data_IF_109091731882
#
_entry.id   IF_109091731882
#
_cell.length_a   1.000
_cell.length_b   1.000
_cell.length_c   1.000
_cell.angle_alpha   90.00
_cell.angle_beta   90.00
_cell.angle_gamma   90.00
#
_symmetry.space_group_name_H-M   'P 1'
#
loop_
_entity.id
_entity.type
_entity.pdbx_description
1 polymer ?
#
# COMPACT_ATOMS: atom_id res chain seq x y z
N UNK A 1 5.99 -6.28 -6.28
CA UNK A 1 6.59 -7.75 -7.02
C UNK A 1 7.50 -6.89 -7.81
N UNK A 2 7.18 -6.47 -9.02
CA UNK A 2 8.16 -6.12 -10.20
C UNK A 2 9.33 -5.52 -10.07
N UNK A 3 9.60 -4.45 -9.25
CA UNK A 3 10.81 -3.81 -8.66
C UNK A 3 11.57 -5.20 -8.37
N UNK A 4 10.92 -5.54 -7.35
CA UNK A 4 11.78 -6.62 -6.51
C UNK A 4 12.71 -7.85 -7.46
N UNK A 5 11.94 -8.32 -8.21
CA UNK A 5 12.34 -9.47 -9.84
C UNK A 5 13.29 -8.78 -10.57
N UNK A 6 12.72 -7.78 -10.79
CA UNK A 6 13.72 -6.66 -11.75
C UNK A 6 15.30 -6.47 -10.96
N UNK A 7 15.05 -6.13 -9.62
CA UNK A 7 16.46 -6.60 -9.10
C UNK A 7 17.00 -7.17 -8.81
N UNK A 8 16.23 -8.75 -9.20
CA UNK A 8 17.13 -10.27 -8.64
C UNK A 8 16.54 -11.07 -7.71
N UNK A 9 15.76 -10.10 -7.07
CA UNK A 9 15.47 -11.04 -5.85
C UNK A 9 14.42 -11.67 -5.63
N UNK A 10 14.46 -12.92 -4.74
CA UNK A 10 13.14 -13.90 -4.68
C UNK A 10 11.87 -12.97 -3.88
N UNK A 11 11.30 -13.44 -4.04
CA UNK A 11 9.98 -12.71 -3.07
C UNK A 11 8.80 -13.84 -2.63
N UNK A 12 8.24 -13.19 -1.41
CA UNK A 12 7.07 -14.09 -0.77
C UNK A 12 6.23 -12.68 -0.75
N UNK A 13 4.84 -13.38 -1.09
CA UNK A 13 3.87 -12.40 -1.62
C UNK A 13 2.64 -12.58 -0.61
N UNK A 14 2.23 -11.94 0.43
CA UNK A 14 1.08 -12.19 1.42
C UNK A 14 -0.43 -11.17 0.79
N UNK A 15 -0.98 -11.39 0.54
CA UNK A 15 -1.98 -10.33 -0.03
C UNK A 15 -3.16 -10.16 1.19
N UNK A 16 -3.62 -9.01 0.58
CA UNK A 16 -5.37 -9.30 2.19
C UNK A 16 -6.33 -10.64 1.99
N UNK A 17 -6.50 -10.77 2.81
CA UNK A 17 -7.15 -11.97 3.65
C UNK A 17 -8.46 -11.80 3.09
N UNK A 18 -8.79 -10.82 2.82
CA UNK A 18 -10.08 -10.30 2.58
C UNK A 18 -10.46 -9.71 1.02
N UNK A 19 -9.33 -9.60 0.48
CA UNK A 19 -9.13 -9.83 -0.99
C UNK A 19 -8.66 -10.32 -1.82
N UNK A 20 -8.13 -11.65 -1.54
CA UNK A 20 -6.36 -12.38 -1.95
C UNK A 20 -6.92 -12.99 -3.57
N UNK A 21 -8.20 -12.92 -4.31
CA UNK A 21 -8.75 -13.39 -5.25
C UNK A 21 -8.04 -12.78 -6.78
N UNK A 22 -7.60 -11.58 -6.84
CA UNK A 22 -6.74 -11.29 -7.82
C UNK A 22 -5.12 -11.40 -7.57
N UNK A 23 -4.70 -11.70 -6.36
CA UNK A 23 -3.24 -11.99 -6.12
C UNK A 23 -2.99 -13.40 -6.29
N UNK A 24 -3.95 -14.56 -6.50
CA UNK A 24 -4.41 -15.99 -7.14
C UNK A 24 -3.96 -15.88 -8.30
N UNK A 25 -4.68 -14.98 -9.23
CA UNK A 25 -4.89 -14.94 -10.87
C UNK A 25 -3.03 -14.18 -11.21
N UNK A 26 -2.80 -13.63 -10.34
CA UNK A 26 -1.43 -13.12 -10.33
C UNK A 26 -0.07 -14.06 -10.00
N UNK A 27 -0.44 -14.93 -9.22
CA UNK A 27 0.38 -16.19 -8.63
C UNK A 27 0.44 -17.39 -10.37
N UNK A 28 -0.94 -17.31 -11.14
CA UNK A 28 -0.76 -17.95 -12.41
C UNK A 28 -0.68 -17.49 -13.10
N UNK A 29 -0.33 -16.38 -13.66
CA UNK A 29 0.35 -15.48 -14.76
C UNK A 29 1.89 -15.83 -14.56
N UNK A 30 1.98 -15.54 -12.92
CA UNK A 30 3.53 -16.19 -12.96
C UNK A 30 4.21 -17.19 -12.76
N UNK A 31 3.15 -18.00 -12.95
CA UNK A 31 3.60 -19.66 -13.16
C UNK A 31 3.54 -20.06 -14.82
N UNK A 32 3.20 -19.25 -15.49
CA UNK A 32 2.45 -19.33 -16.98
C UNK A 32 3.64 -18.51 -17.74
N UNK A 33 4.17 -17.45 -17.14
CA UNK A 33 5.24 -16.20 -17.73
C UNK A 33 6.91 -17.41 -17.16
N UNK A 34 6.73 -19.26 -16.80
CA UNK A 34 7.93 -19.16 -16.59
C UNK A 34 8.89 -18.87 -15.23
N UNK A 35 8.91 -18.36 -14.22
CA UNK A 35 9.21 -17.83 -13.05
C UNK A 35 9.26 -18.76 -12.91
N UNK A 36 10.93 -19.28 -12.53
CA UNK A 36 12.02 -19.97 -11.94
C UNK A 36 11.33 -20.25 -10.81
N UNK A 37 11.09 -21.40 -10.47
CA UNK A 37 10.05 -22.47 -8.80
C UNK A 37 11.15 -21.81 -7.82
N UNK A 38 10.51 -20.74 -6.18
CA UNK A 38 11.25 -20.28 -5.50
C UNK A 38 11.94 -18.56 -5.60
N UNK A 39 11.35 -18.33 -7.19
CA UNK A 39 11.80 -16.93 -7.23
C UNK A 39 10.43 -16.51 -6.33
N UNK A 40 9.88 -16.73 -6.93
CA UNK A 40 8.41 -16.14 -6.70
C UNK A 40 7.20 -17.03 -5.77
N UNK A 41 6.77 -16.73 -4.60
CA UNK A 41 5.87 -17.32 -4.17
C UNK A 41 5.16 -16.73 -3.41
N UNK A 42 3.88 -17.39 -3.36
CA UNK A 42 2.76 -16.79 -2.77
C UNK A 42 2.02 -17.70 -1.43
N UNK A 43 1.63 -16.60 -0.33
CA UNK A 43 1.26 -17.30 1.35
C UNK A 43 0.18 -16.34 1.12
N UNK A 44 -0.83 -17.65 1.43
CA UNK A 44 -2.41 -16.75 2.09
C UNK A 44 -2.52 -17.14 3.73
N UNK A 45 -3.36 -16.20 4.42
CA UNK A 45 -3.48 -16.24 5.98
C UNK A 45 -3.69 -14.97 6.33
N UNK A 46 -4.22 -14.66 7.83
CA UNK A 46 -3.54 -13.57 8.16
C UNK A 46 -2.94 -12.36 8.20
N UNK A 47 -2.87 -11.38 8.71
CA UNK A 47 -1.36 -10.42 9.10
C UNK A 47 -0.81 -10.55 10.19
N UNK A 48 -1.53 -11.22 11.50
CA UNK A 48 -1.27 -11.32 12.77
C UNK A 48 -0.63 -12.54 12.92
N UNK A 49 -0.76 -14.16 12.08
CA UNK A 49 0.24 -14.95 12.42
C UNK A 49 1.83 -15.26 10.67
N UNK A 50 0.81 -15.15 10.05
CA UNK A 50 1.62 -14.98 8.50
C UNK A 50 2.59 -13.68 8.18
N UNK A 51 1.82 -12.50 8.45
CA UNK A 51 2.80 -11.50 8.59
C UNK A 51 3.53 -11.14 9.31
N UNK A 52 3.52 -11.33 10.66
CA UNK A 52 4.09 -11.39 11.72
C UNK A 52 5.30 -12.21 11.35
N UNK A 53 5.34 -13.49 11.46
CA UNK A 53 6.21 -14.65 10.82
C UNK A 53 7.08 -14.10 9.62
N UNK A 54 6.93 -13.40 8.64
CA UNK A 54 6.83 -12.82 7.64
C UNK A 54 8.36 -11.85 7.67
N UNK A 55 7.81 -10.63 8.79
CA UNK A 55 8.26 -9.87 9.52
C UNK A 55 9.35 -10.23 10.11
N UNK A 56 9.40 -11.05 11.00
CA UNK A 56 10.47 -11.76 11.94
C UNK A 56 11.40 -12.45 11.60
N UNK A 57 10.86 -13.28 10.65
CA UNK A 57 12.04 -14.30 10.15
C UNK A 57 13.66 -14.11 9.51
N UNK A 58 14.45 -14.79 10.09
CA UNK A 58 16.16 -14.38 10.06
C UNK A 58 16.86 -14.34 8.81
N UNK A 59 16.00 -15.08 7.74
CA UNK A 59 16.37 -15.15 6.27
C UNK A 59 15.91 -13.84 5.14
N UNK A 60 14.47 -12.82 5.55
CA UNK A 60 14.08 -12.24 5.37
C UNK A 60 14.89 -11.09 5.23
N UNK A 61 15.73 -10.11 3.64
CA UNK A 61 16.56 -9.41 4.01
C UNK A 61 15.93 -7.78 4.23
N UNK A 62 14.41 -7.63 3.43
CA UNK A 62 13.77 -6.86 3.27
C UNK A 62 12.03 -7.28 3.55
N UNK A 63 11.17 -6.35 4.87
CA UNK A 63 9.82 -6.26 4.18
C UNK A 63 9.46 -5.36 4.16
N UNK A 64 8.68 -5.54 2.80
CA UNK A 64 7.78 -4.33 2.21
C UNK A 64 6.16 -4.67 2.72
N UNK A 65 5.46 -3.32 3.30
CA UNK A 65 3.89 -3.36 3.56
C UNK A 65 3.53 -1.86 3.27
N UNK A 66 2.01 -2.37 2.50
CA UNK A 66 1.27 -1.19 2.18
C UNK A 66 -0.42 -1.66 3.19
N UNK A 67 -0.48 -0.73 3.62
CA UNK A 67 -1.58 -0.78 4.80
C UNK A 67 -1.73 0.12 6.08
N UNK A 68 -2.48 -0.58 7.21
CA UNK A 68 -2.65 0.24 8.10
C UNK A 68 -1.46 1.15 8.95
N UNK A 69 -1.02 2.31 9.01
CA UNK A 69 -0.17 2.61 10.45
C UNK A 69 0.03 1.56 10.99
N UNK A 70 -0.72 1.15 12.37
CA UNK A 70 -0.86 0.52 13.01
C UNK A 70 0.13 -0.83 12.95
N UNK A 71 -0.52 -1.63 11.44
CA UNK A 71 0.31 -2.63 11.11
C UNK A 71 1.44 -2.78 10.40
N UNK A 72 2.08 -1.25 10.11
CA UNK A 72 3.10 -0.59 9.89
C UNK A 72 4.36 -0.94 11.23
N UNK A 73 3.40 -0.14 12.29
CA UNK A 73 4.52 -0.32 13.34
C UNK A 73 4.80 -1.51 13.89
N UNK A 74 3.69 -2.49 14.02
CA UNK A 74 3.75 -3.98 14.17
C UNK A 74 5.17 -4.54 13.77
N UNK A 75 4.80 -4.44 11.98
CA UNK A 75 6.02 -4.79 11.09
C UNK A 75 7.40 -4.63 11.32
N UNK A 76 7.58 -3.02 11.80
CA UNK A 76 8.54 -2.21 12.51
C UNK A 76 9.08 -3.09 13.28
N UNK A 77 8.86 -3.48 14.52
CA UNK A 77 9.18 -3.65 15.44
C UNK A 77 9.36 -5.28 15.44
N UNK A 78 9.04 -6.04 14.65
CA UNK A 78 9.44 -8.08 14.48
C UNK A 78 10.33 -7.67 13.40
N UNK A 79 10.27 -6.96 12.43
CA UNK A 79 11.25 -6.85 11.79
C UNK A 79 13.18 -6.06 12.58
N UNK A 80 12.74 -5.69 13.46
CA UNK A 80 14.18 -4.82 14.36
C UNK A 80 15.28 -6.07 14.54
N UNK A 81 14.90 -6.98 15.25
CA UNK A 81 15.73 -7.94 15.70
C UNK A 81 16.56 -8.10 14.64
N UNK A 82 16.69 -8.32 13.52
CA UNK A 82 17.25 -8.93 12.47
C UNK A 82 18.15 -7.44 11.90
N UNK A 83 17.78 -6.10 12.11
CA UNK A 83 18.17 -5.32 11.41
C UNK A 83 17.58 -5.03 9.84
N UNK A 84 16.78 -5.92 9.30
CA UNK A 84 16.14 -6.45 8.28
C UNK A 84 15.32 -4.91 7.75
N UNK A 85 15.64 -4.32 6.35
CA UNK A 85 15.25 -3.06 5.83
C UNK A 85 13.61 -3.15 5.73
N UNK A 86 12.58 -2.10 6.27
CA UNK A 86 11.49 -2.18 6.41
C UNK A 86 10.89 -0.97 5.18
N UNK A 87 10.18 -1.02 4.54
CA UNK A 87 9.68 -0.22 3.77
C UNK A 87 8.00 -0.25 4.06
N UNK A 88 7.11 1.18 3.92
CA UNK A 88 6.21 1.14 4.24
C UNK A 88 5.29 2.16 3.66
N UNK A 89 4.07 2.19 3.13
CA UNK A 89 3.34 2.60 2.37
C UNK A 89 2.19 2.17 3.24
N UNK A 90 1.69 3.59 4.47
CA UNK A 90 0.76 3.33 5.22
C UNK A 90 -0.25 4.29 4.77
N UNK A 91 -0.74 4.62 6.17
CA UNK A 91 -2.51 5.91 6.04
C UNK A 91 -2.20 6.95 5.76
N UNK A 92 -2.78 7.75 5.17
CA UNK A 92 -2.73 9.33 4.47
C UNK A 92 -4.04 9.87 5.39
N UNK A 93 -3.76 11.22 5.41
CA UNK A 93 -4.97 12.68 5.50
C UNK A 93 -4.49 13.32 4.60
N UNK A 94 -4.44 13.07 2.99
CA UNK A 94 -4.21 13.74 2.47
C UNK A 94 -4.63 15.47 1.82
N UNK A 95 -4.22 16.58 2.04
CA UNK A 95 -4.74 17.86 2.04
C UNK A 95 -5.00 17.95 0.13
N UNK A 96 -6.02 18.91 0.08
CA UNK A 96 -5.90 19.03 -1.19
C UNK A 96 -6.35 20.85 -0.76
N UNK A 97 -5.21 21.44 -1.26
CA UNK A 97 -5.12 22.78 -1.17
C UNK A 97 -5.55 23.81 -2.12
N UNK A 98 -6.84 24.68 -2.53
CA UNK A 98 -6.75 25.00 -3.36
C UNK A 98 -6.74 26.90 -2.58
N UNK A 99 -6.14 27.57 -4.23
CA UNK A 99 -5.63 28.88 -3.71
C UNK A 99 -6.15 29.53 -4.53
N UNK A 100 -6.35 31.24 -4.17
CA UNK A 100 -7.46 31.98 -4.02
C UNK A 100 -7.89 32.21 -5.65
N UNK A 101 -6.32 32.29 -6.07
CA UNK A 101 -6.28 32.63 -7.93
C UNK A 101 -7.19 31.39 -8.57
N UNK A 102 -7.70 29.82 -7.86
CA UNK A 102 -7.94 28.88 -8.32
C UNK A 102 -9.38 29.16 -9.06
N UNK A 103 -9.66 28.16 -9.78
CA UNK A 103 -11.29 27.58 -10.27
C UNK A 103 -11.93 26.94 -9.34
N UNK A 104 -12.43 27.68 -8.76
CA UNK A 104 -12.89 26.89 -7.10
C UNK A 104 -13.52 25.96 -7.26
N UNK A 105 -14.64 25.94 -8.88
CA UNK A 105 -15.76 25.53 -8.44
C UNK A 105 -14.97 23.86 -9.45
N UNK A 106 -13.90 23.77 -10.21
CA UNK A 106 -13.49 23.41 -11.02
C UNK A 106 -12.71 22.46 -10.21
N UNK A 107 -12.11 23.17 -9.10
CA UNK A 107 -11.23 22.29 -8.26
C UNK A 107 -11.83 21.54 -6.98
N UNK A 108 -13.08 22.19 -6.66
CA UNK A 108 -13.92 21.28 -5.70
C UNK A 108 -14.71 20.39 -6.38
N UNK A 109 -15.00 20.47 -7.75
CA UNK A 109 -15.37 19.17 -8.63
C UNK A 109 -14.29 17.88 -8.96
N UNK A 110 -13.33 18.34 -8.97
CA UNK A 110 -12.40 17.18 -9.03
C UNK A 110 -11.96 16.61 -7.55
N UNK A 111 -11.73 17.93 -6.82
CA UNK A 111 -11.63 17.26 -5.26
C UNK A 111 -12.45 16.51 -4.75
N UNK A 112 -13.71 16.41 -4.93
CA UNK A 112 -14.80 15.27 -4.95
C UNK A 112 -14.70 13.89 -5.53
N UNK A 113 -14.84 14.61 -7.21
CA UNK A 113 -14.32 13.21 -7.93
C UNK A 113 -13.41 12.08 -7.29
N UNK A 114 -12.07 12.71 -6.92
CA UNK A 114 -11.31 11.57 -6.42
C UNK A 114 -11.27 11.48 -5.24
N UNK A 115 -11.87 12.27 -3.91
CA UNK A 115 -11.67 11.64 -2.74
C UNK A 115 -12.70 10.57 -2.98
N UNK A 116 -14.11 10.40 -3.71
CA UNK A 116 -15.21 9.75 -4.12
C UNK A 116 -14.14 8.33 -5.01
N UNK A 117 -13.36 8.43 -5.57
CA UNK A 117 -12.81 7.34 -6.15
C UNK A 117 -12.32 5.95 -5.32
N UNK A 118 -12.96 4.79 -5.92
CA UNK A 118 -12.94 3.65 -4.85
C UNK A 118 -13.69 3.69 -3.66
N UNK A 119 -15.13 4.53 -3.39
CA UNK A 119 -15.36 4.97 -2.16
C UNK A 119 -14.65 6.05 -1.28
N UNK A 120 -13.75 6.37 -1.63
CA UNK A 120 -12.42 7.03 -0.39
C UNK A 120 -11.61 6.24 -0.07
N UNK A 121 -11.98 4.98 -0.33
CA UNK A 121 -10.70 3.77 -0.08
C UNK A 121 -9.15 3.88 -0.48
N UNK A 122 -8.63 4.60 -0.58
CA UNK A 122 -7.73 5.02 -0.92
C UNK A 122 -6.64 5.77 -0.30
N UNK A 123 -4.84 5.41 0.09
CA UNK A 123 -4.19 6.36 0.71
C UNK A 123 -4.11 7.37 0.54
N UNK A 124 -3.59 7.78 -0.67
CA UNK A 124 -4.02 9.16 -1.41
C UNK A 124 -5.02 10.06 -1.76
N UNK A 125 -6.17 10.01 -1.30
CA UNK A 125 -7.56 10.21 -1.25
C UNK A 125 -7.37 11.37 -0.56
N UNK A 126 -8.11 12.73 -1.73
CA UNK A 126 -7.75 14.09 -0.92
C UNK A 126 -8.78 14.68 0.46
N UNK A 127 -8.93 13.67 1.78
CA UNK A 127 -9.68 13.60 2.39
C UNK A 127 -9.66 14.90 3.26
N UNK A 128 -9.06 16.05 3.20
CA UNK A 128 -8.95 17.20 3.26
C UNK A 128 -8.70 18.22 2.24
N UNK A 129 -9.81 18.79 1.80
CA UNK A 129 -9.66 20.11 1.22
C UNK A 129 -9.94 21.60 2.26
N UNK A 130 -8.71 22.41 1.62
CA UNK A 130 -8.54 23.06 2.07
C UNK A 130 -8.71 24.83 1.43
N UNK A 131 -9.94 25.29 1.36
CA UNK A 131 -10.03 26.68 0.60
C UNK A 131 -9.89 28.01 1.46
N UNK A 132 -9.44 28.98 0.70
CA UNK A 132 -9.70 30.23 1.02
C UNK A 132 -10.70 30.59 2.29
N UNK A 133 -10.06 31.49 3.29
CA UNK A 133 -11.00 31.58 4.08
C UNK A 133 -12.31 32.26 3.68
N UNK A 134 -11.71 34.04 2.39
CA UNK A 134 -13.12 34.59 2.20
C UNK A 134 -13.54 33.98 1.38
N UNK A 135 -13.87 32.98 0.48
CA UNK A 135 -14.27 31.89 -0.35
C UNK A 135 -14.49 30.55 0.38
N UNK A 136 -14.88 30.44 1.95
CA UNK A 136 -15.94 29.47 2.37
C UNK A 136 -17.01 28.94 2.38
N UNK A 137 -17.71 30.05 2.34
CA UNK A 137 -19.13 29.98 1.94
C UNK A 137 -19.54 29.52 0.36
N UNK A 138 -18.84 29.88 -0.67
CA UNK A 138 -18.90 29.73 -2.28
C UNK A 138 -19.10 27.92 -2.02
#
# INVERSE_FOLDING_TARGET
>A
VAAALAAGCTIVLKPSEIAPLDAALFAEVMHEAGTPAGVFNMVFGDGQEVGARLAAHPDVDVISITGSTRAGIAVAQAAAATVKRVHQELGGKSPLLILDDADLQAAVAQGVGHVMLNSGQTCIAPTRMLVPRDRYDE
#
